data_IF_509659251041
#
_entry.id   IF_509659251041
#
_cell.length_a   1.000
_cell.length_b   1.000
_cell.length_c   1.000
_cell.angle_alpha   90.00
_cell.angle_beta   90.00
_cell.angle_gamma   90.00
#
_symmetry.space_group_name_H-M   'P 1'
#
loop_
_entity.id
_entity.type
_entity.pdbx_description
1 polymer ?
#
# COMPACT_ATOMS: atom_id res chain seq x y z
N UNK A 1 13.03 -28.82 2.30
CA UNK A 1 13.94 -29.42 3.26
C UNK A 1 15.05 -28.13 3.01
N UNK A 2 15.74 -27.97 4.61
CA UNK A 2 16.55 -26.80 4.50
C UNK A 2 18.04 -27.36 4.13
N UNK A 3 19.13 -26.92 3.67
CA UNK A 3 20.25 -27.31 3.68
C UNK A 3 21.38 -26.30 2.83
N UNK A 4 21.48 -25.36 4.65
CA UNK A 4 22.43 -24.06 4.42
C UNK A 4 23.58 -24.32 3.72
N UNK A 5 24.07 -25.45 4.12
CA UNK A 5 25.48 -26.25 4.10
C UNK A 5 26.08 -26.08 2.55
N UNK A 6 24.60 -25.71 1.72
CA UNK A 6 24.54 -25.98 0.19
C UNK A 6 25.21 -24.20 -0.19
N UNK A 7 24.94 -23.18 0.18
CA UNK A 7 25.12 -22.16 0.03
C UNK A 7 25.84 -21.30 0.64
N UNK A 8 27.49 -21.46 0.55
CA UNK A 8 28.48 -21.16 0.92
C UNK A 8 29.19 -19.50 0.14
N UNK A 9 28.39 -19.33 -1.07
CA UNK A 9 28.36 -18.13 -1.74
C UNK A 9 27.56 -17.25 -1.68
N UNK A 10 28.45 -15.88 -1.68
CA UNK A 10 27.71 -14.44 -2.02
C UNK A 10 27.65 -14.38 -3.36
N UNK A 11 26.34 -14.22 -3.44
CA UNK A 11 25.56 -14.36 -5.15
C UNK A 11 25.82 -12.14 -5.74
N UNK A 12 26.69 -12.13 -6.75
CA UNK A 12 26.85 -10.79 -7.06
C UNK A 12 26.64 -10.81 -8.41
N UNK A 13 25.46 -11.40 -8.64
CA UNK A 13 24.65 -11.28 -9.62
C UNK A 13 23.67 -9.76 -9.48
N UNK A 14 23.25 -9.15 -10.95
CA UNK A 14 23.02 -7.84 -10.98
C UNK A 14 21.45 -7.80 -10.05
N UNK A 15 20.85 -7.20 -9.39
CA UNK A 15 19.55 -7.27 -8.77
C UNK A 15 18.81 -7.03 -10.11
N UNK A 16 17.65 -7.87 -9.58
CA UNK A 16 16.58 -8.28 -10.67
C UNK A 16 15.73 -6.56 -11.16
N UNK A 17 15.49 -5.96 -11.96
CA UNK A 17 14.51 -5.22 -12.26
C UNK A 17 13.24 -5.31 -11.30
N UNK A 18 13.23 -4.23 -10.60
CA UNK A 18 11.57 -4.31 -9.84
C UNK A 18 11.00 -3.85 -10.98
N UNK A 19 9.77 -4.22 -11.37
CA UNK A 19 8.65 -3.89 -12.03
C UNK A 19 7.38 -3.26 -11.13
N UNK A 20 7.31 -1.99 -10.58
CA UNK A 20 6.23 -1.60 -10.16
C UNK A 20 5.04 -1.08 -10.45
N UNK A 21 4.08 -2.15 -11.26
CA UNK A 21 2.82 -1.22 -11.99
C UNK A 21 1.99 -0.08 -11.02
N UNK A 22 1.31 0.65 -11.97
CA UNK A 22 0.67 2.25 -11.18
C UNK A 22 -0.42 1.29 -9.77
N UNK A 23 -0.89 2.18 -9.33
CA UNK A 23 -1.59 1.67 -8.15
C UNK A 23 -3.10 1.59 -9.00
N UNK A 24 -4.35 0.13 -8.30
CA UNK A 24 -5.54 0.37 -8.80
C UNK A 24 -6.14 1.72 -8.05
N UNK A 25 -7.65 1.96 -9.23
CA UNK A 25 -8.30 2.97 -8.12
C UNK A 25 -8.62 3.18 -7.21
N UNK A 26 -8.65 3.97 -6.14
CA UNK A 26 -9.61 3.99 -4.90
C UNK A 26 -11.03 3.64 -5.11
N UNK A 27 -11.00 2.32 -3.94
CA UNK A 27 -12.19 1.74 -3.83
C UNK A 27 -13.24 2.48 -2.32
N UNK A 28 -14.36 2.48 -2.38
CA UNK A 28 -15.16 2.93 -1.27
C UNK A 28 -16.12 1.87 -0.95
N UNK A 29 -16.50 1.48 0.42
CA UNK A 29 -17.21 0.20 0.82
C UNK A 29 -18.37 1.32 1.92
N UNK A 30 -19.39 0.99 1.92
CA UNK A 30 -20.41 1.15 3.48
C UNK A 30 -20.25 -0.07 4.43
N UNK A 31 -18.91 -0.30 5.33
CA UNK A 31 -19.38 -1.55 6.13
C UNK A 31 -20.22 -1.39 6.86
N UNK A 32 -21.35 -0.74 7.30
CA UNK A 32 -22.69 -1.07 7.70
C UNK A 32 -23.55 -2.26 6.83
N UNK A 33 -23.61 -1.77 6.03
CA UNK A 33 -24.12 -2.59 4.40
C UNK A 33 -23.03 -3.73 4.14
N UNK A 34 -22.41 -3.64 3.66
CA UNK A 34 -21.22 -4.43 3.13
C UNK A 34 -19.78 -5.07 3.90
N UNK A 35 -20.13 -5.78 5.15
CA UNK A 35 -18.93 -5.71 5.65
C UNK A 35 -17.72 -6.76 4.94
N UNK A 36 -17.98 -7.15 3.59
CA UNK A 36 -17.12 -8.09 3.22
C UNK A 36 -16.66 -7.51 1.49
N UNK A 37 -16.78 -5.83 1.85
CA UNK A 37 -16.00 -5.21 0.73
C UNK A 37 -16.46 -5.58 -0.53
N UNK A 38 -17.58 -6.38 -0.66
CA UNK A 38 -18.20 -6.79 -2.52
C UNK A 38 -18.60 -5.73 -3.25
N UNK A 39 -19.46 -4.88 -3.05
CA UNK A 39 -19.90 -3.99 -3.73
C UNK A 39 -19.07 -2.39 -3.53
N UNK A 40 -17.79 -2.14 -4.53
CA UNK A 40 -17.36 -0.46 -4.84
C UNK A 40 -18.75 0.66 -5.27
N UNK A 41 -18.83 1.16 -3.86
CA UNK A 41 -19.83 2.33 -4.00
C UNK A 41 -18.85 4.01 -4.32
N UNK A 42 -17.69 3.53 -4.95
CA UNK A 42 -16.59 5.27 -5.30
C UNK A 42 -17.44 5.77 -6.13
N UNK A 43 -17.48 5.01 -7.47
CA UNK A 43 -18.41 5.47 -8.70
C UNK A 43 -19.82 6.54 -8.39
N UNK A 44 -20.82 5.78 -7.36
CA UNK A 44 -21.71 6.34 -7.34
C UNK A 44 -21.86 7.59 -6.09
N UNK A 45 -20.42 7.76 -5.23
CA UNK A 45 -20.85 8.75 -4.08
C UNK A 45 -19.24 9.27 -4.11
N UNK A 46 -18.69 10.32 -5.33
CA UNK A 46 -17.63 10.57 -5.82
C UNK A 46 -17.53 11.66 -4.93
N UNK A 47 -17.80 12.50 -4.00
CA UNK A 47 -17.51 13.33 -3.01
C UNK A 47 -17.10 12.87 -1.41
N UNK A 48 -17.56 11.76 -1.47
CA UNK A 48 -17.14 10.86 -0.54
C UNK A 48 -15.92 10.65 -0.83
N UNK A 49 -15.78 9.71 -1.74
CA UNK A 49 -14.12 9.28 -2.13
C UNK A 49 -13.42 10.05 -2.36
N UNK A 50 -13.41 11.35 -2.69
CA UNK A 50 -12.55 12.14 -2.74
C UNK A 50 -12.37 13.00 -1.23
N UNK A 51 -13.21 13.09 -0.43
CA UNK A 51 -13.11 13.87 0.94
C UNK A 51 -12.30 12.79 1.86
N UNK A 52 -12.22 11.05 1.39
CA UNK A 52 -11.42 10.61 2.41
C UNK A 52 -10.52 9.93 1.87
N UNK A 53 -10.11 10.42 0.75
CA UNK A 53 -8.42 9.98 -0.20
C UNK A 53 -7.86 11.54 0.68
N UNK A 54 -8.55 12.50 0.63
CA UNK A 54 -7.55 13.67 1.54
C UNK A 54 -7.53 13.28 2.99
N UNK A 55 -8.29 13.01 3.19
CA UNK A 55 -8.17 12.53 4.60
C UNK A 55 -7.10 11.43 5.38
N UNK A 56 -6.98 10.22 3.92
CA UNK A 56 -5.67 9.55 4.08
C UNK A 56 -4.34 9.96 3.52
N UNK A 57 -4.58 10.64 2.50
CA UNK A 57 -2.85 11.38 2.50
C UNK A 57 -2.77 12.20 3.11
N UNK A 58 -3.70 13.12 3.91
CA UNK A 58 -3.20 14.10 4.94
C UNK A 58 -2.84 13.37 6.08
N UNK A 59 -3.05 12.27 6.79
CA UNK A 59 -2.52 11.66 7.49
C UNK A 59 -1.32 10.63 6.97
N UNK A 60 -1.10 10.25 5.78
CA UNK A 60 0.09 9.30 5.47
C UNK A 60 1.26 10.76 5.60
N UNK A 61 0.83 12.10 5.08
CA UNK A 61 1.82 12.74 5.19
C UNK A 61 2.36 13.50 6.52
N UNK A 62 1.75 13.03 7.01
CA UNK A 62 1.88 13.80 8.67
C UNK A 62 3.01 12.82 9.57
N UNK A 63 2.20 11.20 9.30
CA UNK A 63 3.32 9.63 9.47
C UNK A 63 4.65 9.61 9.24
N UNK A 64 5.29 10.37 7.49
CA UNK A 64 6.07 10.33 6.59
C UNK A 64 6.98 11.66 7.13
N UNK A 65 6.10 13.01 7.40
CA UNK A 65 6.74 13.94 8.58
C UNK A 65 7.52 12.90 9.46
N UNK A 66 7.05 12.56 10.29
CA UNK A 66 7.21 12.06 11.90
C UNK A 66 8.65 11.32 11.52
N UNK A 67 7.94 10.30 10.68
CA UNK A 67 9.22 8.80 10.61
C UNK A 67 10.70 9.56 10.09
N UNK A 68 10.65 10.79 9.16
CA UNK A 68 11.71 11.46 8.59
C UNK A 68 12.34 11.81 9.57
N UNK A 69 11.70 12.40 10.79
CA UNK A 69 12.26 13.16 12.20
C UNK A 69 13.63 11.99 12.82
N UNK A 70 13.17 10.90 13.03
CA UNK A 70 13.68 10.06 13.52
C UNK A 70 15.39 9.95 13.00
N UNK A 71 16.02 10.48 13.66
CA UNK A 71 17.73 9.96 13.58
C UNK A 71 18.03 8.89 14.86
N UNK A 72 18.59 8.12 13.64
CA UNK A 72 19.59 6.62 14.10
C UNK A 72 20.39 7.03 15.73
#
# INVERSE_FOLDING_TARGET
KYHPENFSEIFDWPEPQKVIPDPPPPELYDLSIDPGETDDVAAGNPAIASRMLVELETWFEEVESERRLITD
#
